data_IF_391607085062
#
_entry.id   IF_391607085062
#
_cell.length_a   1.000
_cell.length_b   1.000
_cell.length_c   1.000
_cell.angle_alpha   90.00
_cell.angle_beta   90.00
_cell.angle_gamma   90.00
#
_symmetry.space_group_name_H-M   'P 1'
#
loop_
_entity.id
_entity.type
_entity.pdbx_description
1 polymer ?
#
# COMPACT_ATOMS: atom_id res chain seq x y z
N UNK A 1 23.93 31.38 3.19
CA UNK A 1 23.85 30.16 2.40
C UNK A 1 22.13 29.45 2.37
N UNK A 2 21.82 29.29 1.79
CA UNK A 2 20.16 28.30 1.76
C UNK A 2 20.32 27.34 1.43
N UNK A 3 20.51 25.86 2.67
CA UNK A 3 20.25 24.80 2.58
C UNK A 3 19.55 24.71 1.58
N UNK A 4 19.61 23.59 0.11
CA UNK A 4 18.42 23.27 -0.66
C UNK A 4 18.55 21.66 0.48
N UNK A 5 17.29 21.74 1.29
CA UNK A 5 16.89 20.60 1.24
C UNK A 5 16.64 19.99 0.01
N UNK A 6 16.55 18.63 0.07
CA UNK A 6 16.32 17.45 -1.00
C UNK A 6 14.73 17.49 -1.19
N UNK A 7 14.13 18.00 -2.15
CA UNK A 7 12.68 17.57 -2.41
C UNK A 7 12.48 16.22 -2.12
N UNK A 8 11.66 15.87 -0.59
CA UNK A 8 10.92 14.81 0.04
C UNK A 8 10.71 13.35 -1.20
N UNK A 9 11.52 13.00 -1.32
CA UNK A 9 10.97 11.60 -2.25
C UNK A 9 10.37 11.02 -1.61
N UNK A 10 8.94 11.24 -2.25
CA UNK A 10 7.82 9.88 -1.50
C UNK A 10 8.20 8.59 -0.30
N UNK A 11 8.21 8.47 0.15
CA UNK A 11 8.47 7.21 0.98
C UNK A 11 7.96 6.05 0.24
N UNK A 12 7.67 5.75 -0.51
CA UNK A 12 7.00 4.99 -1.56
C UNK A 12 7.45 5.04 -3.40
N UNK A 13 8.59 4.72 -3.53
CA UNK A 13 8.80 4.86 -4.65
C UNK A 13 8.58 3.83 -5.56
N UNK A 14 7.34 3.87 -6.34
CA UNK A 14 7.31 3.02 -7.38
C UNK A 14 7.71 2.57 -8.45
N UNK A 15 8.92 2.34 -8.33
CA UNK A 15 10.21 2.43 -9.62
C UNK A 15 9.04 1.34 -10.55
N UNK A 16 8.53 1.54 -11.67
CA UNK A 16 8.05 0.74 -12.61
C UNK A 16 9.29 -0.54 -13.20
N UNK A 17 10.41 -0.27 -12.70
CA UNK A 17 11.29 -1.41 -13.35
C UNK A 17 11.21 -2.71 -12.31
N UNK A 18 10.86 -2.30 -11.30
CA UNK A 18 10.79 -3.74 -10.07
C UNK A 18 9.24 -3.92 -10.36
N UNK A 19 9.34 -5.86 -10.48
CA UNK A 19 7.83 -6.42 -10.08
C UNK A 19 8.07 -6.45 -8.75
N UNK A 20 6.45 -5.53 -8.64
CA UNK A 20 5.57 -5.25 -7.23
C UNK A 20 4.69 -6.18 -7.09
N UNK A 21 4.57 -6.86 -5.82
CA UNK A 21 3.61 -7.50 -4.94
C UNK A 21 2.69 -6.72 -4.00
N UNK A 22 1.14 -7.29 -4.12
CA UNK A 22 0.20 -5.82 -3.11
C UNK A 22 -0.42 -7.05 -2.68
N UNK A 23 -0.68 -7.05 -1.48
CA UNK A 23 -1.19 -7.31 -0.01
C UNK A 23 -2.64 -6.38 0.30
N UNK A 24 -3.66 -6.48 -0.33
CA UNK A 24 -5.19 -5.53 0.06
C UNK A 24 -5.49 -6.48 1.01
N UNK A 25 -5.57 -5.43 2.52
CA UNK A 25 -6.02 -5.97 3.66
C UNK A 25 -7.19 -5.29 4.11
N UNK A 26 -8.49 -5.69 3.78
CA UNK A 26 -9.82 -5.24 4.23
C UNK A 26 -10.83 -5.92 5.25
N UNK A 27 -11.60 -4.52 5.86
CA UNK A 27 -12.28 -5.12 6.95
C UNK A 27 -13.21 -6.56 6.23
N UNK A 28 -13.41 -7.18 7.50
CA UNK A 28 -14.55 -7.86 7.33
C UNK A 28 -15.69 -7.37 7.37
N UNK A 29 -15.94 -6.63 8.52
CA UNK A 29 -17.45 -5.65 8.82
C UNK A 29 -17.44 -4.41 8.33
N UNK A 30 -18.03 -3.69 7.15
CA UNK A 30 -18.06 -2.68 7.13
C UNK A 30 -19.78 -2.00 6.77
N UNK A 31 -19.84 -0.93 6.62
CA UNK A 31 -21.63 -0.33 6.11
C UNK A 31 -21.15 -0.81 4.62
N UNK A 32 -22.83 -0.99 4.35
CA UNK A 32 -23.34 -1.26 2.66
C UNK A 32 -22.38 -0.39 1.62
N UNK A 33 -22.63 0.99 2.00
CA UNK A 33 -21.89 2.01 0.98
C UNK A 33 -20.40 2.01 0.70
N UNK A 34 -19.73 1.92 2.02
CA UNK A 34 -17.84 1.34 1.49
C UNK A 34 -18.21 0.30 0.78
N UNK A 35 -18.87 -0.90 1.21
CA UNK A 35 -18.88 -2.66 0.20
C UNK A 35 -18.48 -1.67 -1.70
N UNK A 36 -19.13 -0.82 -2.16
CA UNK A 36 -19.40 -0.53 -3.74
C UNK A 36 -17.39 -0.27 -3.67
N UNK A 37 -17.22 1.20 -2.79
CA UNK A 37 -16.07 1.68 -2.89
C UNK A 37 -14.48 0.39 -2.71
N UNK A 38 -15.18 -0.57 -1.65
CA UNK A 38 -14.09 -1.62 -1.57
C UNK A 38 -13.85 -2.53 -2.75
N UNK A 39 -14.99 -3.16 -3.56
CA UNK A 39 -14.96 -3.60 -4.75
C UNK A 39 -14.63 -2.55 -6.14
N UNK A 40 -14.57 -1.51 -5.74
CA UNK A 40 -13.78 -0.57 -6.77
C UNK A 40 -12.53 -0.49 -6.59
N UNK A 41 -12.23 -0.26 -5.25
CA UNK A 41 -10.54 -0.63 -5.17
C UNK A 41 -10.19 -2.16 -6.07
N UNK A 42 -10.77 -3.22 -5.44
CA UNK A 42 -10.36 -4.49 -5.89
C UNK A 42 -10.26 -4.27 -7.07
N UNK A 43 -11.49 -4.22 -7.74
CA UNK A 43 -11.84 -4.37 -9.37
C UNK A 43 -10.45 -3.85 -10.14
N UNK A 44 -9.59 -2.73 -9.82
CA UNK A 44 -9.23 -1.63 -10.49
C UNK A 44 -7.56 -2.56 -9.97
N UNK A 45 -7.00 -3.23 -8.65
CA UNK A 45 -6.36 -3.74 -8.29
C UNK A 45 -5.67 -4.67 -9.60
N UNK A 46 -6.77 -5.43 -9.46
CA UNK A 46 -7.25 -6.60 -10.39
C UNK A 46 -6.56 -6.34 -11.58
N UNK A 47 -7.12 -5.84 -12.31
CA UNK A 47 -7.07 -4.71 -13.73
C UNK A 47 -5.48 -4.62 -13.73
N UNK A 48 -4.67 -4.17 -12.71
CA UNK A 48 -3.42 -3.57 -12.79
C UNK A 48 -2.60 -4.95 -12.80
N UNK A 49 -3.04 -6.27 -12.32
CA UNK A 49 -2.60 -7.50 -12.10
C UNK A 49 -2.55 -7.88 -13.65
N UNK A 50 -3.76 -7.80 -14.02
CA UNK A 50 -3.69 -8.34 -15.58
C UNK A 50 -3.34 -7.51 -16.32
N UNK A 51 -3.33 -6.72 -16.21
CA UNK A 51 -2.04 -5.68 -17.35
C UNK A 51 -0.44 -5.89 -16.89
N UNK A 52 -0.18 -6.66 -15.78
CA UNK A 52 1.28 -6.85 -15.55
C UNK A 52 1.75 -5.41 -15.25
N UNK A 53 1.24 -4.36 -15.18
CA UNK A 53 1.43 -3.20 -14.01
C UNK A 53 2.12 -3.82 -12.68
N UNK A 54 1.39 -4.73 -11.82
CA UNK A 54 1.51 -5.10 -10.84
C UNK A 54 1.82 -6.93 -10.59
N UNK A 55 2.77 -7.56 -10.57
CA UNK A 55 3.17 -9.17 -10.08
C UNK A 55 1.98 -10.02 -9.67
N UNK A 56 1.51 -9.32 -8.53
CA UNK A 56 1.05 -10.44 -8.32
C UNK A 56 -0.10 -9.12 -7.28
N UNK A 57 -1.22 -9.54 -6.93
CA UNK A 57 -2.30 -8.54 -6.33
C UNK A 57 -3.09 -9.85 -5.26
N UNK A 58 -2.40 -10.22 -3.76
CA UNK A 58 -3.70 -10.77 -2.82
C UNK A 58 -4.35 -9.87 -2.08
N UNK A 59 -6.15 -10.29 -2.02
CA UNK A 59 -7.07 -9.53 -1.41
C UNK A 59 -7.68 -11.00 -0.20
N UNK A 60 -7.24 -9.84 1.29
CA UNK A 60 -7.22 -10.57 2.16
C UNK A 60 -7.88 -9.95 3.33
N UNK A 61 -8.59 -10.68 4.19
CA UNK A 61 -9.40 -9.51 5.42
C UNK A 61 -8.13 -9.64 6.41
N UNK A 62 -8.28 -8.46 7.31
CA UNK A 62 -7.39 -7.96 8.22
C UNK A 62 -7.51 -9.41 9.31
N UNK A 63 -6.09 -9.77 9.64
CA UNK A 63 -6.46 -11.06 10.82
C UNK A 63 -6.67 -10.60 11.83
N UNK A 64 -7.59 -11.62 12.76
CA UNK A 64 -7.98 -11.86 14.00
C UNK A 64 -7.12 -10.58 14.94
N UNK A 65 -7.67 -10.35 16.09
CA UNK A 65 -6.88 -9.77 16.92
C UNK A 65 -6.21 -10.65 18.31
N UNK A 66 -6.64 -11.79 17.74
CA UNK A 66 -6.38 -12.93 19.18
C UNK A 66 -6.05 -14.38 18.07
N UNK A 67 -4.85 -14.87 18.78
CA UNK A 67 -3.98 -16.05 18.20
C UNK A 67 -5.14 -17.29 18.36
N UNK A 68 -5.53 -17.89 17.12
CA UNK A 68 -6.02 -19.13 16.98
C UNK A 68 -5.35 -20.07 15.95
N UNK A 69 -4.53 -19.33 15.15
CA UNK A 69 -4.02 -20.30 14.07
C UNK A 69 -2.38 -19.98 13.46
N UNK A 70 -1.83 -20.96 12.92
CA UNK A 70 -0.51 -20.17 12.39
C UNK A 70 -0.54 -19.12 11.86
N UNK A 71 -0.88 -18.36 11.98
CA UNK A 71 -1.30 -17.12 10.68
C UNK A 71 -0.50 -15.61 11.71
N UNK A 72 -0.09 -15.03 11.23
CA UNK A 72 0.60 -13.71 11.78
C UNK A 72 -0.72 -12.95 12.60
N UNK A 73 -0.93 -12.66 13.70
CA UNK A 73 -2.05 -11.62 14.46
C UNK A 73 -1.85 -10.34 13.65
N UNK A 74 -2.98 -9.43 14.16
CA UNK A 74 -3.45 -8.27 13.42
C UNK A 74 -2.18 -7.83 14.34
N UNK A 75 -1.59 -7.27 15.45
CA UNK A 75 -0.57 -6.75 16.02
C UNK A 75 0.43 -6.78 15.64
N UNK A 76 0.80 -8.54 15.49
CA UNK A 76 2.27 -8.53 14.56
C UNK A 76 2.16 -8.04 13.58
N UNK A 77 1.15 -7.91 12.58
CA UNK A 77 1.06 -7.66 11.40
C UNK A 77 1.56 -6.08 11.02
N UNK A 78 0.78 -5.37 11.97
CA UNK A 78 0.78 -3.93 12.37
C UNK A 78 1.99 -2.89 12.76
N UNK A 79 3.13 -4.03 13.68
CA UNK A 79 4.34 -4.01 14.23
C UNK A 79 5.06 -3.81 13.06
N UNK A 80 4.95 -4.76 12.12
CA UNK A 80 5.86 -4.79 11.34
C UNK A 80 5.92 -3.69 10.33
N UNK A 81 4.37 -2.88 9.77
CA UNK A 81 3.97 -1.82 9.31
C UNK A 81 4.75 -0.62 9.76
N UNK A 82 4.45 -0.82 11.19
CA UNK A 82 5.20 0.30 12.07
C UNK A 82 6.07 1.14 12.14
N UNK A 83 7.00 -0.22 11.72
CA UNK A 83 8.74 -0.67 11.77
C UNK A 83 9.43 -0.22 10.29
N UNK A 84 8.41 -0.74 9.35
CA UNK A 84 8.85 0.08 8.07
C UNK A 84 8.35 1.69 8.26
N UNK A 85 7.40 2.28 8.84
CA UNK A 85 7.20 3.57 8.96
C UNK A 85 8.27 4.17 9.50
N UNK A 86 8.74 4.03 10.44
CA UNK A 86 10.05 4.63 11.61
C UNK A 86 10.83 4.31 10.58
N UNK A 87 11.45 2.95 9.27
CA UNK A 87 12.66 3.76 8.47
C UNK A 87 12.43 4.11 7.80
N UNK A 88 10.91 4.73 7.09
CA UNK A 88 11.05 5.51 6.23
C UNK A 88 10.41 6.90 6.74
N UNK A 89 10.76 7.15 7.92
CA UNK A 89 10.65 8.53 8.54
C UNK A 89 9.25 9.53 8.20
N UNK A 90 7.73 8.22 8.60
CA UNK A 90 6.90 8.46 8.08
C UNK A 90 5.72 7.82 9.34
N UNK A 91 4.49 8.14 9.07
CA UNK A 91 3.14 7.53 9.90
C UNK A 91 2.24 7.01 9.47
N UNK A 92 2.26 5.45 10.18
CA UNK A 92 1.01 5.33 9.83
C UNK A 92 -0.61 5.68 10.23
N UNK A 93 -0.25 6.53 11.20
CA UNK A 93 -1.19 7.66 11.93
C UNK A 93 -1.91 8.56 10.82
N UNK A 94 -3.29 8.85 11.07
CA UNK A 94 -4.18 8.41 11.63
C UNK A 94 -5.32 7.41 11.80
N UNK A 95 -4.37 6.34 10.35
CA UNK A 95 -5.06 5.25 9.37
C UNK A 95 -4.92 4.36 10.63
N UNK A 96 -3.88 4.02 11.38
CA UNK A 96 -3.65 2.71 12.05
C UNK A 96 -3.26 3.55 13.68
N UNK A 97 -4.30 3.39 14.24
CA UNK A 97 -4.79 3.56 15.64
C UNK A 97 -4.57 2.66 17.04
N UNK A 98 -3.22 2.61 17.60
CA UNK A 98 -3.85 1.75 18.76
C UNK A 98 -4.06 2.56 19.90
N UNK A 99 -4.94 1.83 20.68
CA UNK A 99 -5.91 2.54 21.41
C UNK A 99 -5.99 2.02 22.95
N UNK A 100 -5.62 2.33 23.70
CA UNK A 100 -5.52 1.57 25.41
C UNK A 100 -7.07 1.65 25.45
N UNK A 101 -7.95 0.41 25.71
CA UNK A 101 -8.71 -0.26 26.03
C UNK A 101 -9.29 -0.43 27.80
N UNK A 102 -9.59 -0.15 28.18
CA UNK A 102 -9.91 0.09 30.14
C UNK A 102 -10.94 -1.29 29.87
N UNK A 103 -10.59 -2.47 30.30
CA UNK A 103 -11.90 -3.65 29.82
C UNK A 103 -12.93 -3.30 31.21
N UNK A 104 -14.63 -2.98 30.43
CA UNK A 104 -15.56 -2.64 31.36
C UNK A 104 -16.41 -3.45 32.11
N UNK A 105 -15.36 -4.56 32.43
CA UNK A 105 -16.16 -5.85 33.33
C UNK A 105 -15.16 -5.67 34.41
N UNK A 106 -15.60 -5.87 35.34
CA UNK A 106 -15.01 -5.58 36.98
C UNK A 106 -14.57 -7.76 37.29
N UNK A 107 -12.96 -7.25 37.38
CA UNK A 107 -12.28 -8.52 37.11
C UNK A 107 -11.13 -8.84 36.28
N UNK A 108 -11.41 -8.11 35.15
CA UNK A 108 -10.34 -7.54 34.26
C UNK A 108 -9.64 -6.36 34.43
N UNK A 109 -8.31 -7.12 35.54
CA UNK A 109 -7.56 -5.57 35.78
C UNK A 109 -6.56 -4.78 34.99
N UNK A 110 -6.11 -5.72 33.79
CA UNK A 110 -5.06 -5.52 33.06
C UNK A 110 -5.39 -5.11 31.75
N UNK A 111 -5.36 -2.80 31.45
CA UNK A 111 -5.92 -2.67 30.29
C UNK A 111 -5.13 -3.40 29.03
N UNK A 112 -6.06 -3.23 27.95
CA UNK A 112 -5.63 -4.05 26.65
C UNK A 112 -5.15 -3.27 25.50
N UNK A 113 -4.32 -3.08 24.82
CA UNK A 113 -4.69 -2.46 23.92
C UNK A 113 -5.02 -2.60 22.39
N UNK A 114 -6.04 -2.06 21.82
CA UNK A 114 -6.61 -2.57 20.95
C UNK A 114 -6.34 -1.81 19.56
N UNK A 115 -5.81 -2.36 18.60
CA UNK A 115 -5.41 -1.50 17.59
C UNK A 115 -6.50 -1.65 16.03
N UNK A 116 -6.63 -0.29 16.14
CA UNK A 116 -7.46 0.21 14.39
C UNK A 116 -7.00 0.37 13.84
N UNK A 117 -7.51 -0.45 12.54
CA UNK A 117 -7.46 -0.42 11.19
C UNK A 117 -7.58 0.32 10.40
N UNK A 118 -7.39 0.59 8.99
CA UNK A 118 -8.28 1.45 8.28
C UNK A 118 -9.32 0.56 7.25
N UNK A 119 -9.91 0.59 6.66
CA UNK A 119 -10.83 -0.07 5.78
C UNK A 119 -10.28 -0.75 4.70
N UNK A 120 -9.26 -0.09 4.22
CA UNK A 120 -8.56 -0.89 3.39
C UNK A 120 -7.22 -0.37 3.33
N UNK A 121 -6.15 -0.83 3.47
CA UNK A 121 -4.82 -1.06 3.37
C UNK A 121 -3.74 -1.94 2.56
N UNK A 122 -2.69 -1.43 2.09
CA UNK A 122 -1.90 -2.01 0.97
C UNK A 122 -0.90 -2.50 1.60
N UNK A 123 0.37 -3.56 1.44
CA UNK A 123 1.48 -3.52 1.87
C UNK A 123 1.91 -4.19 -0.07
N UNK A 124 2.88 -3.33 -0.10
CA UNK A 124 3.79 -3.42 -1.16
C UNK A 124 5.23 -4.22 -1.11
N UNK A 125 5.23 -5.17 -1.95
CA UNK A 125 6.43 -5.87 -1.77
C UNK A 125 7.01 -6.40 -2.35
N UNK A 126 8.65 -6.46 -2.85
CA UNK A 126 9.23 -6.54 -3.77
C UNK A 126 8.54 -8.41 -4.49
N UNK A 127 8.25 -8.28 -5.37
CA UNK A 127 8.25 -9.57 -5.88
C UNK A 127 9.45 -10.71 -6.11
N UNK A 128 9.67 -11.82 -5.71
CA UNK A 128 10.08 -12.96 -5.38
C UNK A 128 10.85 -13.22 -6.76
N UNK A 129 12.17 -12.88 -7.36
CA UNK A 129 12.26 -13.48 -8.43
C UNK A 129 13.40 -14.80 -8.45
N UNK A 130 13.57 -14.80 -7.34
CA UNK A 130 14.39 -16.39 -7.36
C UNK A 130 13.68 -17.09 -5.87
N UNK A 131 12.46 -17.86 -5.74
CA UNK A 131 12.31 -18.75 -5.64
C UNK A 131 12.52 -19.44 -3.64
N UNK A 132 13.00 -18.30 -2.80
CA UNK A 132 12.84 -18.45 -2.02
C UNK A 132 11.64 -17.89 -0.91
N UNK A 133 10.48 -18.88 -1.03
CA UNK A 133 9.33 -18.42 -0.65
C UNK A 133 9.13 -17.51 0.94
N UNK A 134 10.02 -17.18 1.50
CA UNK A 134 9.78 -16.99 3.05
C UNK A 134 11.17 -15.83 3.47
N UNK A 135 11.15 -14.85 2.74
CA UNK A 135 11.00 -13.34 2.86
C UNK A 135 10.64 -12.25 2.16
N UNK A 136 9.47 -11.91 2.16
CA UNK A 136 9.36 -10.86 1.02
C UNK A 136 9.30 -9.82 1.83
N UNK A 137 10.55 -8.77 1.12
CA UNK A 137 10.93 -7.63 1.58
C UNK A 137 9.52 -6.31 1.20
N UNK A 138 9.03 -5.53 3.07
CA UNK A 138 8.23 -4.70 3.05
C UNK A 138 9.16 -3.79 2.22
N UNK A 139 8.25 -3.13 0.78
CA UNK A 139 8.68 -1.89 0.52
C UNK A 139 7.81 -0.66 0.73
N UNK A 140 6.58 -0.87 0.81
CA UNK A 140 5.24 0.22 1.40
C UNK A 140 4.46 -0.04 2.15
N UNK A 141 3.58 0.62 2.94
CA UNK A 141 2.75 0.33 3.60
C UNK A 141 1.31 1.99 3.23
N UNK A 142 0.54 1.58 2.67
CA UNK A 142 -0.52 2.27 2.29
C UNK A 142 -1.91 2.30 2.97
N UNK A 143 -2.42 3.11 3.74
CA UNK A 143 -2.57 4.91 3.83
C UNK A 143 -0.99 4.96 5.06
N UNK A 144 -0.39 6.05 4.20
CA UNK A 144 0.45 6.56 5.37
C UNK A 144 0.73 7.91 5.65
N UNK A 145 1.37 8.32 6.32
CA UNK A 145 1.08 10.41 6.35
C UNK A 145 2.24 10.84 6.74
N UNK A 146 3.16 11.50 5.90
CA UNK A 146 4.51 12.20 6.14
C UNK A 146 4.39 13.86 6.44
N UNK A 147 5.94 14.11 7.07
CA UNK A 147 5.69 15.54 7.45
C UNK A 147 6.36 16.38 6.73
N UNK A 148 5.57 17.33 5.75
CA UNK A 148 5.42 18.03 4.34
C UNK A 148 7.24 19.30 4.95
N UNK A 149 7.96 19.38 3.90
CA UNK A 149 8.94 20.57 4.34
C UNK A 149 8.82 22.01 4.75
N UNK A 150 6.96 22.09 4.25
CA UNK A 150 6.43 23.21 5.01
C UNK A 150 6.27 23.18 6.71
N UNK A 151 5.97 22.22 6.74
CA UNK A 151 5.92 21.58 8.15
C UNK A 151 4.51 21.45 8.33
N UNK A 152 3.96 21.08 7.37
CA UNK A 152 2.44 20.45 7.20
C UNK A 152 2.42 18.77 7.10
N UNK A 153 1.46 18.09 7.67
CA UNK A 153 0.96 16.60 7.20
C UNK A 153 0.51 16.13 5.77
N UNK A 154 1.01 14.88 5.34
CA UNK A 154 0.03 15.19 3.97
C UNK A 154 -0.12 13.27 4.03
N UNK A 155 -0.94 13.08 3.74
CA UNK A 155 -1.72 12.01 3.85
C UNK A 155 -1.44 11.07 2.51
N UNK A 156 -0.98 9.72 2.62
CA UNK A 156 -0.99 9.11 0.92
C UNK A 156 -2.03 7.85 1.25
N UNK A 157 -2.66 7.85 0.21
CA UNK A 157 -4.18 7.42 0.43
C UNK A 157 -4.34 5.80 -0.52
N UNK A 158 -4.63 5.09 -0.52
CA UNK A 158 -5.02 3.65 -1.84
C UNK A 158 -5.75 4.47 -2.32
N UNK A 159 -6.36 5.10 -2.99
CA UNK A 159 -6.76 5.76 -4.16
C UNK A 159 -5.77 6.85 -4.82
N UNK A 160 -4.68 7.66 -4.30
CA UNK A 160 -4.17 8.41 -4.80
C UNK A 160 -2.80 7.03 -5.55
N UNK A 161 -2.54 5.94 -4.93
CA UNK A 161 -1.21 5.27 -5.14
C UNK A 161 -2.33 4.77 -6.53
N UNK A 162 -3.46 3.81 -6.80
CA UNK A 162 -3.88 3.54 -7.55
C UNK A 162 -4.19 4.47 -8.84
N UNK A 163 -4.35 5.65 -8.86
CA UNK A 163 -4.39 6.65 -9.66
C UNK A 163 -3.02 7.15 -10.13
N UNK A 164 -2.46 6.96 -9.41
CA UNK A 164 -0.93 7.59 -9.95
C UNK A 164 0.01 5.90 -11.04
N UNK A 165 -0.45 4.74 -10.69
CA UNK A 165 -0.16 3.86 -11.59
C UNK A 165 -1.03 3.63 -12.37
N UNK A 166 -2.26 3.85 -12.58
CA UNK A 166 -2.98 3.84 -14.04
C UNK A 166 -2.47 4.76 -14.35
N UNK A 167 -2.10 6.44 -14.01
CA UNK A 167 -1.23 7.23 -15.04
C UNK A 167 -0.32 7.02 -15.49
N UNK A 168 0.34 6.01 -14.80
CA UNK A 168 1.94 5.44 -15.34
C UNK A 168 1.92 4.38 -16.69
N UNK A 169 0.62 3.64 -16.14
CA UNK A 169 0.30 2.19 -17.15
C UNK A 169 -0.26 3.43 -18.34
N UNK A 170 -1.18 4.47 -18.76
CA UNK A 170 -1.93 5.22 -19.93
C UNK A 170 -0.68 5.61 -20.89
N UNK A 171 0.42 6.24 -19.95
CA UNK A 171 1.64 7.04 -20.24
C UNK A 171 2.36 5.98 -21.27
N UNK A 172 2.73 4.84 -20.64
CA UNK A 172 3.70 3.81 -21.12
C UNK A 172 2.73 3.46 -22.55
N UNK A 173 1.99 2.82 -22.73
CA UNK A 173 0.74 2.50 -24.00
C UNK A 173 0.56 3.81 -24.59
N UNK A 174 0.55 4.87 -24.33
CA UNK A 174 1.32 5.90 -25.29
C UNK A 174 2.26 6.14 -25.87
N UNK A 175 3.43 5.73 -25.45
CA UNK A 175 4.59 5.77 -26.07
C UNK A 175 5.17 4.23 -26.71
N UNK A 176 4.79 3.30 -26.02
CA UNK A 176 4.66 1.80 -27.03
C UNK A 176 3.83 2.43 -28.41
N UNK A 177 2.72 2.90 -28.38
CA UNK A 177 1.94 3.46 -29.88
C UNK A 177 2.72 4.19 -30.96
N UNK A 178 3.80 5.09 -30.27
CA UNK A 178 4.69 6.05 -31.30
C UNK A 178 5.71 5.54 -32.17
N UNK A 179 6.40 4.34 -31.60
CA UNK A 179 7.73 3.95 -31.86
C UNK A 179 7.33 2.80 -32.71
N UNK A 180 6.19 2.88 -33.44
CA UNK A 180 5.11 1.96 -34.84
C UNK A 180 5.15 2.60 -35.73
N UNK A 181 5.04 3.95 -35.61
CA UNK A 181 4.17 4.97 -36.85
C UNK A 181 5.95 5.79 -37.21
N UNK A 182 7.08 5.58 -37.27
CA UNK A 182 8.02 6.13 -38.02
C UNK A 182 8.87 5.44 -38.74
N UNK A 183 8.29 4.05 -39.03
CA UNK A 183 9.05 3.16 -39.76
C UNK A 183 8.85 3.17 -41.38
N UNK A 184 7.93 4.11 -41.78
CA UNK A 184 7.24 3.91 -42.78
C UNK A 184 7.25 5.11 -43.84
N UNK A 185 8.06 5.75 -44.07
CA UNK A 185 8.60 6.83 -45.02
C UNK A 185 10.06 6.87 -45.59
N UNK A 186 10.44 5.89 -46.02
CA UNK A 186 12.00 6.41 -47.25
C UNK A 186 12.47 5.25 -48.14
N UNK A 187 11.14 5.32 -49.08
CA UNK A 187 11.57 4.51 -50.38
C UNK A 187 10.98 4.13 -51.20
N UNK A 188 10.61 5.20 -51.92
CA UNK A 188 10.32 5.30 -52.99
C UNK A 188 11.28 6.60 -54.11
N UNK A 189 11.99 5.93 -55.06
CA UNK A 189 12.95 6.76 -56.12
C UNK A 189 12.74 7.26 -57.08
#
# INVERSE_FOLDING_TARGET
MPVNKPLTTPAIAIDTAESIQIDCYVRSTVPAPLIKTINTIIDRLLYLCENGSIADCHVTCWPPETVNTNVPTRDELIAQFESWAEQHECSLKPAFHRKQITPSLPGLNDPCERVRVPVVALALYEADTDGEADSKTLQGVIPYTEETSEGGKRTHTVEELLSTVERAEDGNKAHDCQDEQWSLVEGEQ
#
